data_IF_192143471169
#
_entry.id   IF_192143471169
#
_cell.length_a   1.000
_cell.length_b   1.000
_cell.length_c   1.000
_cell.angle_alpha   90.00
_cell.angle_beta   90.00
_cell.angle_gamma   90.00
#
_symmetry.space_group_name_H-M   'P 1'
#
loop_
_entity.id
_entity.type
_entity.pdbx_description
1 polymer ?
#
# COMPACT_ATOMS: atom_id res chain seq x y z
N UNK A 1 -13.38 -3.02 -2.69
CA UNK A 1 -13.55 -3.98 -1.19
C UNK A 1 -14.03 -5.40 -1.22
N UNK A 2 -15.45 -4.82 -1.69
CA UNK A 2 -16.28 -6.60 -2.08
C UNK A 2 -15.81 -7.47 -2.33
N UNK A 3 -15.23 -7.27 -3.83
CA UNK A 3 -14.33 -8.14 -4.51
C UNK A 3 -13.31 -9.04 -3.68
N UNK A 4 -12.22 -7.91 -2.67
CA UNK A 4 -11.36 -8.81 -2.13
C UNK A 4 -11.54 -10.30 -0.71
N UNK A 5 -12.94 -9.62 -0.34
CA UNK A 5 -13.40 -10.10 0.50
C UNK A 5 -14.45 -11.57 0.10
N UNK A 6 -14.72 -11.60 -1.17
CA UNK A 6 -14.90 -12.73 -1.87
C UNK A 6 -13.80 -13.47 -2.21
N UNK A 7 -12.93 -13.09 -2.46
CA UNK A 7 -11.75 -13.99 -2.61
C UNK A 7 -11.16 -14.28 -1.61
N UNK A 8 -11.28 -13.90 -0.46
CA UNK A 8 -10.61 -14.51 0.65
C UNK A 8 -11.59 -15.66 1.97
N UNK A 9 -13.20 -15.79 1.25
CA UNK A 9 -13.86 -16.74 1.52
C UNK A 9 -14.11 -17.81 0.91
N UNK A 10 -13.61 -17.33 -0.42
CA UNK A 10 -13.51 -18.55 -2.20
C UNK A 10 -12.09 -19.30 -1.40
N UNK A 11 -11.24 -18.69 -1.13
CA UNK A 11 -9.99 -18.86 -0.56
C UNK A 11 -10.41 -19.96 0.66
N UNK A 12 -10.92 -19.92 1.40
CA UNK A 12 -11.29 -20.11 2.62
C UNK A 12 -11.83 -21.19 3.26
N UNK A 13 -12.94 -21.34 1.68
CA UNK A 13 -13.41 -22.60 1.85
C UNK A 13 -12.57 -23.71 1.08
N UNK A 14 -11.84 -23.47 0.54
CA UNK A 14 -10.77 -24.21 -0.08
C UNK A 14 -9.42 -24.65 0.53
N UNK A 15 -9.80 -24.16 1.93
CA UNK A 15 -8.02 -24.42 2.38
C UNK A 15 -7.37 -23.90 2.20
N UNK A 16 -7.14 -22.30 1.32
CA UNK A 16 -5.70 -21.32 0.86
C UNK A 16 -5.73 -20.36 2.22
N UNK A 17 -4.50 -19.83 2.11
CA UNK A 17 -4.70 -19.14 3.17
C UNK A 17 -4.29 -17.89 2.24
N UNK A 18 -4.65 -16.47 2.05
CA UNK A 18 -4.11 -15.57 1.13
C UNK A 18 -3.34 -14.49 2.17
N UNK A 19 -2.37 -14.27 1.58
CA UNK A 19 -1.28 -13.57 2.32
C UNK A 19 -0.85 -12.44 1.38
N UNK A 20 -1.40 -11.19 2.00
CA UNK A 20 -0.99 -10.09 1.18
C UNK A 20 0.55 -10.00 1.38
N UNK A 21 0.89 -9.13 0.25
CA UNK A 21 2.19 -8.43 0.09
C UNK A 21 2.07 -7.32 -0.28
N UNK A 22 2.98 -6.24 0.38
CA UNK A 22 3.72 -5.07 0.31
C UNK A 22 4.71 -4.98 -0.41
N UNK A 23 5.18 -4.83 -1.19
CA UNK A 23 6.69 -4.62 -1.98
C UNK A 23 6.53 -2.81 -2.15
N UNK A 24 7.97 -2.57 -1.29
CA UNK A 24 8.18 -1.49 -1.32
C UNK A 24 9.68 -1.23 -1.05
N UNK A 25 10.51 -0.24 -0.93
CA UNK A 25 9.89 0.94 -1.86
C UNK A 25 9.77 0.86 -3.02
N UNK A 26 10.64 -0.11 -3.19
CA UNK A 26 10.44 -0.36 -5.30
C UNK A 26 9.45 -0.76 -5.53
N UNK A 27 9.34 -1.09 -6.61
CA UNK A 27 8.07 -1.38 -7.33
C UNK A 27 6.32 -0.52 -6.86
N UNK A 28 6.53 0.74 -6.87
CA UNK A 28 5.42 1.31 -6.31
C UNK A 28 5.11 2.13 -7.34
N UNK A 29 5.31 1.70 -8.78
CA UNK A 29 4.94 2.99 -9.73
C UNK A 29 3.54 2.78 -9.81
N UNK A 30 2.80 2.05 -9.25
CA UNK A 30 1.08 1.91 -9.80
C UNK A 30 0.58 2.73 -8.26
N UNK A 31 1.06 2.41 -7.43
CA UNK A 31 1.01 3.82 -6.23
C UNK A 31 1.31 5.19 -6.19
N UNK A 32 2.34 5.30 -6.60
CA UNK A 32 2.84 6.96 -7.25
C UNK A 32 1.93 7.11 -8.15
N UNK A 33 1.56 6.84 -9.11
CA UNK A 33 0.40 7.25 -10.03
C UNK A 33 -0.73 7.61 -9.80
N UNK A 34 -1.33 6.85 -8.62
CA UNK A 34 -2.43 6.40 -8.26
C UNK A 34 -2.75 7.84 -6.91
N UNK A 35 -1.86 8.06 -6.65
CA UNK A 35 -1.81 9.44 -5.62
C UNK A 35 -1.48 10.35 -5.99
N UNK A 36 -0.58 10.52 -7.24
CA UNK A 36 -0.52 11.78 -8.37
C UNK A 36 -1.47 12.69 -8.73
N UNK A 37 -2.57 11.11 -9.07
CA UNK A 37 -4.22 11.22 -9.60
C UNK A 37 -5.02 11.48 -8.97
N UNK A 38 -4.75 10.89 -7.41
CA UNK A 38 -5.78 11.60 -6.34
C UNK A 38 -5.20 13.21 -5.85
N UNK A 39 -4.18 13.21 -6.02
CA UNK A 39 -4.03 14.59 -5.56
C UNK A 39 -4.27 15.71 -6.78
N UNK A 40 -4.16 15.44 -7.87
CA UNK A 40 -4.96 16.54 -8.70
C UNK A 40 -6.06 16.77 -9.07
N UNK A 41 -6.76 15.44 -8.67
CA UNK A 41 -8.36 15.19 -8.68
C UNK A 41 -9.09 16.11 -6.98
N UNK A 42 -8.25 16.49 -5.81
CA UNK A 42 -8.71 16.83 -4.75
C UNK A 42 -8.11 18.57 -4.59
N UNK A 43 -6.85 18.53 -5.37
CA UNK A 43 -6.07 20.41 -5.75
C UNK A 43 -7.32 20.89 -6.91
N UNK A 44 -8.07 20.26 -7.92
CA UNK A 44 -9.13 21.15 -8.49
C UNK A 44 -10.18 20.97 -7.54
N UNK A 45 -10.77 20.57 -6.53
CA UNK A 45 -11.70 20.28 -5.83
C UNK A 45 -11.11 21.56 -4.57
N UNK A 46 -10.78 22.35 -4.55
CA UNK A 46 -10.16 23.29 -3.41
C UNK A 46 -9.32 22.53 -2.33
N UNK A 47 -9.30 20.65 -1.64
CA UNK A 47 -8.97 20.56 -0.98
C UNK A 47 -7.22 20.49 -1.16
N UNK A 48 -6.87 21.04 -0.82
CA UNK A 48 -4.99 21.33 -0.73
C UNK A 48 -4.46 20.56 0.60
N UNK A 49 -4.99 20.44 1.57
CA UNK A 49 -4.59 19.60 2.67
C UNK A 49 -4.82 18.11 2.36
N UNK A 50 -5.73 17.61 1.77
CA UNK A 50 -6.16 16.22 1.46
C UNK A 50 -5.39 15.72 0.24
N UNK A 51 -4.64 16.84 -0.66
CA UNK A 51 -4.29 17.02 -2.22
C UNK A 51 -2.74 16.05 -1.26
N UNK A 52 -2.33 17.10 -0.29
CA UNK A 52 -0.81 16.27 -0.29
C UNK A 52 -0.58 15.31 0.64
N UNK A 53 -2.06 14.38 0.97
CA UNK A 53 -1.83 13.24 2.53
C UNK A 53 -0.99 12.80 2.09
N UNK A 54 -1.39 11.72 0.69
CA UNK A 54 -1.08 10.39 0.64
C UNK A 54 0.33 10.59 -1.00
N UNK A 55 1.09 11.92 -0.85
CA UNK A 55 1.90 11.85 -1.85
C UNK A 55 3.03 10.52 -1.32
N UNK A 56 3.26 10.11 -2.50
CA UNK A 56 4.33 9.29 -2.39
C UNK A 56 6.02 9.22 -3.32
N UNK A 57 6.12 10.66 -3.81
CA UNK A 57 7.22 11.20 -4.51
C UNK A 57 6.96 12.28 -4.13
N UNK A 58 8.70 12.94 -3.98
CA UNK A 58 8.61 14.55 -4.29
C UNK A 58 8.57 14.97 -5.51
N UNK A 59 7.97 16.12 -5.49
CA UNK A 59 7.27 17.12 -6.77
C UNK A 59 8.77 17.14 -7.17
N UNK A 60 9.39 17.28 -6.34
CA UNK A 60 10.63 18.85 -6.38
C UNK A 60 11.90 17.42 -6.70
N UNK A 61 11.36 16.24 -6.70
CA UNK A 61 12.37 15.17 -6.97
C UNK A 61 13.03 14.91 -8.64
N UNK A 62 13.76 15.47 -9.20
CA UNK A 62 14.32 15.62 -10.50
C UNK A 62 15.61 14.59 -10.70
N UNK A 63 16.08 13.70 -9.60
CA UNK A 63 16.60 12.62 -10.37
C UNK A 63 15.88 11.50 -10.84
N UNK A 64 17.05 11.00 -11.73
CA UNK A 64 16.40 10.30 -13.00
C UNK A 64 16.80 8.85 -12.41
N UNK A 65 16.07 7.93 -11.72
CA UNK A 65 16.59 6.54 -11.20
C UNK A 65 15.47 5.41 -12.50
N UNK A 66 16.25 4.72 -13.16
CA UNK A 66 15.57 3.72 -13.93
C UNK A 66 15.42 2.53 -13.51
N UNK A 67 14.74 2.15 -13.31
CA UNK A 67 14.16 0.74 -12.97
C UNK A 67 14.59 0.04 -14.41
N UNK A 68 14.71 -1.80 -13.40
CA UNK A 68 14.78 -3.04 -14.82
C UNK A 68 13.67 -3.02 -15.58
N UNK A 69 12.69 -2.23 -15.28
CA UNK A 69 11.13 -2.26 -15.96
C UNK A 69 10.93 -1.10 -16.70
N UNK A 70 11.75 -0.36 -16.72
CA UNK A 70 12.14 1.12 -17.55
C UNK A 70 11.32 2.17 -17.05
N UNK A 71 10.94 2.58 -15.68
CA UNK A 71 10.24 3.25 -14.64
C UNK A 71 11.36 4.46 -14.23
N UNK A 72 10.84 5.53 -14.36
CA UNK A 72 11.43 6.52 -13.38
C UNK A 72 11.33 7.15 -11.78
N UNK A 73 10.18 6.51 -11.59
CA UNK A 73 9.30 6.74 -10.63
C UNK A 73 8.68 4.92 -10.14
N UNK A 74 9.13 4.50 -9.61
CA UNK A 74 9.18 3.23 -9.63
C UNK A 74 9.13 3.54 -7.82
N UNK A 75 10.28 3.89 -7.31
CA UNK A 75 10.30 3.15 -5.61
C UNK A 75 9.29 5.13 -4.85
N UNK A 76 9.05 4.96 -3.86
CA UNK A 76 7.91 5.37 -3.13
C UNK A 76 8.92 6.23 -2.09
N UNK A 77 9.03 7.35 -1.63
CA UNK A 77 9.94 8.13 -0.82
C UNK A 77 9.77 7.94 0.90
N UNK A 78 10.53 7.41 1.21
CA UNK A 78 10.87 7.14 2.55
C UNK A 78 10.98 8.02 3.56
N UNK A 79 11.07 9.37 2.78
CA UNK A 79 11.71 10.35 3.68
C UNK A 79 10.40 10.93 3.91
N UNK A 80 9.25 11.06 3.14
CA UNK A 80 7.88 11.21 3.82
C UNK A 80 7.30 10.79 4.51
N UNK A 81 6.49 11.97 5.46
CA UNK A 81 5.41 11.14 6.21
C UNK A 81 4.03 10.82 5.26
N UNK A 82 4.13 11.34 4.72
CA UNK A 82 2.48 11.15 3.96
C UNK A 82 2.85 9.44 3.29
N UNK A 83 4.45 8.84 2.97
CA UNK A 83 4.33 8.16 2.81
C UNK A 83 3.95 6.63 3.53
N UNK A 84 3.91 7.28 5.30
CA UNK A 84 3.84 6.55 6.31
C UNK A 84 2.29 6.56 6.31
N UNK A 85 1.48 7.40 6.68
CA UNK A 85 0.14 7.73 6.55
C UNK A 85 -0.61 7.10 5.78
N UNK A 86 -0.11 7.11 3.86
CA UNK A 86 -0.66 5.74 3.21
C UNK A 86 -0.06 4.34 3.81
N UNK A 87 0.47 4.12 3.71
CA UNK A 87 0.99 2.75 4.03
C UNK A 87 -0.30 2.02 5.29
N UNK A 88 0.19 2.99 6.56
CA UNK A 88 -0.89 2.63 7.44
C UNK A 88 -2.17 2.71 7.25
N UNK A 89 -3.08 3.51 6.85
CA UNK A 89 -4.12 3.31 5.65
C UNK A 89 -4.21 2.31 4.78
N UNK A 90 -3.25 1.60 4.05
CA UNK A 90 -3.41 0.45 3.19
C UNK A 90 -3.45 -0.48 4.37
N UNK A 91 -2.47 -0.87 5.29
CA UNK A 91 -2.92 -2.09 6.30
C UNK A 91 -3.69 -1.86 7.37
N UNK A 92 -4.42 -0.84 7.12
CA UNK A 92 -5.68 -1.18 7.99
C UNK A 92 -6.60 -1.35 7.65
N UNK A 93 -6.72 -0.54 6.01
CA UNK A 93 -7.64 -1.06 5.02
C UNK A 93 -7.70 -2.48 5.40
N UNK A 94 -6.72 -3.55 4.73
CA UNK A 94 -6.59 -4.67 5.03
C UNK A 94 -6.60 -5.77 5.80
N UNK A 95 -6.48 -4.95 6.81
CA UNK A 95 -6.66 -5.64 8.22
C UNK A 95 -8.35 -5.59 8.44
N UNK A 96 -8.45 -4.80 8.24
CA UNK A 96 -10.48 -4.63 8.27
C UNK A 96 -11.18 -6.01 7.46
N UNK A 97 -10.30 -6.05 5.88
CA UNK A 97 -10.75 -6.84 5.27
C UNK A 97 -10.77 -8.23 5.53
N UNK A 98 -9.62 -8.79 6.37
CA UNK A 98 -9.41 -10.11 6.73
C UNK A 98 -10.15 -10.70 8.00
N UNK A 99 -10.66 -9.52 8.78
CA UNK A 99 -10.65 -9.46 10.54
C UNK A 99 -11.85 -10.96 10.74
N UNK A 100 -12.55 -11.26 9.86
CA UNK A 100 -13.57 -12.01 10.15
C UNK A 100 -13.84 -13.21 9.46
N UNK A 101 -12.51 -13.20 8.14
CA UNK A 101 -12.39 -14.40 7.65
C UNK A 101 -11.57 -15.17 7.35
N UNK A 102 -10.05 -14.73 7.74
CA UNK A 102 -8.68 -15.10 7.76
C UNK A 102 -7.93 -14.57 9.00
N UNK A 103 -7.30 -14.86 9.55
CA UNK A 103 -5.85 -14.17 10.21
C UNK A 103 -4.54 -12.95 9.64
N UNK A 104 -4.89 -12.18 9.29
CA UNK A 104 -3.48 -11.15 8.68
C UNK A 104 -2.52 -11.99 9.00
N UNK A 105 -1.62 -12.43 7.77
CA UNK A 105 -0.37 -12.10 7.50
C UNK A 105 -0.16 -11.60 6.54
N UNK A 106 1.19 -10.00 6.75
CA UNK A 106 1.37 -9.27 5.99
C UNK A 106 2.96 -9.86 5.46
N UNK A 107 3.16 -9.34 4.36
CA UNK A 107 4.59 -9.74 3.71
C UNK A 107 5.02 -8.49 3.19
N UNK A 108 6.28 -7.59 3.93
CA UNK A 108 7.04 -6.36 3.25
C UNK A 108 7.79 -7.14 2.72
N UNK A 109 7.98 -7.01 1.43
CA UNK A 109 10.03 -7.19 0.90
C UNK A 109 10.20 -5.71 0.58
N UNK A 110 11.60 -5.56 0.98
CA UNK A 110 12.76 -4.62 1.02
C UNK A 110 13.51 -5.65 0.64
N UNK A 111 14.31 -4.97 -0.78
CA UNK A 111 15.64 -5.87 -1.09
C UNK A 111 15.91 -7.49 -1.55
N UNK A 112 14.78 -8.21 -1.18
CA UNK A 112 14.64 -9.24 -1.52
C UNK A 112 14.46 -9.81 0.18
N UNK A 113 14.29 -9.17 1.04
CA UNK A 113 14.00 -9.59 2.69
C UNK A 113 12.26 -9.49 2.76
N UNK A 114 12.31 -10.53 3.13
CA UNK A 114 10.89 -10.94 3.49
C UNK A 114 10.72 -10.88 4.97
N UNK A 115 9.41 -9.46 5.60
CA UNK A 115 9.02 -9.61 7.02
C UNK A 115 8.22 -10.06 7.09
N UNK A 116 7.53 -11.35 7.54
CA UNK A 116 6.11 -11.86 7.77
C UNK A 116 5.75 -11.39 8.89
N UNK A 117 4.62 -10.50 9.20
CA UNK A 117 4.05 -9.73 10.37
C UNK A 117 3.01 -10.99 10.60
N UNK A 118 2.87 -11.49 11.22
CA UNK A 118 1.29 -12.07 12.34
C UNK A 118 0.66 -11.48 13.02
N UNK A 119 -0.60 -10.88 12.39
CA UNK A 119 -1.30 -10.03 13.33
C UNK A 119 -2.75 -11.15 14.48
N UNK A 120 -1.82 -12.00 15.24
CA UNK A 120 -2.71 -12.43 16.33
C UNK A 120 -4.57 -12.01 16.82
N UNK A 121 -5.38 -12.72 16.33
CA UNK A 121 -6.44 -11.82 16.73
C UNK A 121 -6.70 -10.61 18.29
N UNK A 122 -5.60 -11.03 18.96
CA UNK A 122 -5.97 -10.54 20.56
C UNK A 122 -5.04 -9.27 20.77
N UNK A 123 -5.44 -8.44 19.48
CA UNK A 123 -4.74 -6.99 20.29
C UNK A 123 -5.60 -6.25 20.15
N UNK A 124 -5.97 -5.79 21.61
CA UNK A 124 -7.48 -4.55 21.57
C UNK A 124 -7.12 -3.12 21.16
N UNK A 125 -8.21 -3.00 20.42
CA UNK A 125 -8.79 -1.86 19.69
C UNK A 125 -8.27 -0.33 20.58
#
# INVERSE_FOLDING_TARGET
MNDYREILKYAEERHVEVIPEFDMPGHGHAAIKAMQARQKKQAAMGNSFEADQYLLSDPLDTSKYLSVQFFTDNAINPCLESTYEFLEHIVISVRHMHQDIQPLKVTLRERGIRVLLHTNKTLPV
#
